data_IF_572710411305
#
_entry.id   IF_572710411305
#
_cell.length_a   1.000
_cell.length_b   1.000
_cell.length_c   1.000
_cell.angle_alpha   90.00
_cell.angle_beta   90.00
_cell.angle_gamma   90.00
#
_symmetry.space_group_name_H-M   'P 1'
#
loop_
_entity.id
_entity.type
_entity.pdbx_description
1 polymer ?
2 non-polymer ?
3 water ?
#
# COMPACT_ATOMS: atom_id res chain seq x y z
N UNK A 12 -21.91 15.19 -3.96
CA UNK A 12 -20.62 14.42 -3.91
C UNK A 12 -19.71 14.91 -2.80
N UNK A 13 -20.14 15.97 -2.10
CA UNK A 13 -19.32 16.59 -1.06
C UNK A 13 -19.73 16.22 0.37
N UNK A 14 -20.64 15.25 0.49
CA UNK A 14 -21.03 14.73 1.79
C UNK A 14 -19.91 13.90 2.42
N UNK A 15 -19.94 13.78 3.75
CA UNK A 15 -18.96 13.02 4.51
C UNK A 15 -18.87 11.58 4.00
N UNK A 16 -20.04 10.98 3.76
CA UNK A 16 -20.14 9.63 3.22
C UNK A 16 -19.51 9.51 1.85
N UNK A 17 -19.72 10.52 1.00
CA UNK A 17 -19.14 10.56 -0.33
C UNK A 17 -17.63 10.76 -0.28
N UNK A 18 -17.17 11.65 0.60
CA UNK A 18 -15.75 11.88 0.75
C UNK A 18 -15.07 10.62 1.25
N UNK A 19 -15.63 10.01 2.28
CA UNK A 19 -15.06 8.81 2.85
C UNK A 19 -15.00 7.64 1.88
N UNK A 20 -16.02 7.46 1.04
CA UNK A 20 -15.96 6.38 0.05
C UNK A 20 -14.94 6.63 -1.07
N UNK A 21 -14.63 7.89 -1.36
CA UNK A 21 -13.57 8.22 -2.29
C UNK A 21 -12.20 7.91 -1.67
N UNK A 22 -12.06 8.25 -0.39
CA UNK A 22 -10.82 8.04 0.34
C UNK A 22 -10.55 6.54 0.46
N UNK A 23 -11.57 5.76 0.82
CA UNK A 23 -11.41 4.33 0.94
C UNK A 23 -11.05 3.66 -0.40
N UNK A 24 -11.74 4.06 -1.47
CA UNK A 24 -11.44 3.63 -2.83
C UNK A 24 -10.00 3.97 -3.24
N UNK A 25 -9.58 5.21 -3.05
CA UNK A 25 -8.21 5.62 -3.35
C UNK A 25 -7.14 4.83 -2.55
N UNK A 26 -7.40 4.61 -1.26
CA UNK A 26 -6.49 3.85 -0.39
C UNK A 26 -6.38 2.39 -0.86
N UNK A 27 -7.50 1.80 -1.27
CA UNK A 27 -7.52 0.49 -1.92
C UNK A 27 -6.67 0.44 -3.21
N UNK A 28 -6.79 1.47 -4.05
CA UNK A 28 -5.97 1.61 -5.26
C UNK A 28 -4.48 1.65 -4.89
N UNK A 29 -4.15 2.39 -3.85
CA UNK A 29 -2.77 2.47 -3.35
C UNK A 29 -2.21 1.10 -3.00
N UNK A 30 -3.05 0.24 -2.40
CA UNK A 30 -2.68 -1.14 -2.07
C UNK A 30 -2.42 -2.00 -3.30
N UNK A 31 -3.24 -1.81 -4.33
CA UNK A 31 -3.02 -2.47 -5.61
C UNK A 31 -1.65 -2.06 -6.19
N UNK A 32 -1.37 -0.77 -6.23
CA UNK A 32 -0.06 -0.27 -6.63
C UNK A 32 1.08 -0.90 -5.82
N UNK A 33 0.94 -0.92 -4.50
CA UNK A 33 1.91 -1.56 -3.62
C UNK A 33 2.17 -3.04 -3.94
N UNK A 34 1.14 -3.79 -4.29
CA UNK A 34 1.31 -5.19 -4.67
C UNK A 34 2.11 -5.35 -5.96
N UNK A 35 1.88 -4.46 -6.93
CA UNK A 35 2.61 -4.46 -8.19
C UNK A 35 4.07 -4.06 -7.98
N UNK A 36 4.30 -3.02 -7.18
CA UNK A 36 5.64 -2.59 -6.82
C UNK A 36 6.41 -3.73 -6.14
N UNK A 37 5.75 -4.44 -5.23
CA UNK A 37 6.34 -5.59 -4.53
C UNK A 37 6.73 -6.71 -5.50
N UNK A 38 5.84 -7.03 -6.43
CA UNK A 38 6.14 -8.03 -7.44
C UNK A 38 7.37 -7.61 -8.25
N UNK A 39 7.40 -6.35 -8.68
CA UNK A 39 8.51 -5.85 -9.50
C UNK A 39 9.84 -5.97 -8.75
N UNK A 40 9.81 -5.66 -7.45
CA UNK A 40 11.00 -5.79 -6.62
C UNK A 40 11.46 -7.24 -6.39
N UNK A 41 10.51 -8.17 -6.26
CA UNK A 41 10.83 -9.60 -6.26
C UNK A 41 11.49 -10.03 -7.57
N UNK A 42 10.96 -9.57 -8.70
CA UNK A 42 11.57 -9.85 -10.00
C UNK A 42 13.01 -9.34 -10.05
N UNK A 43 13.23 -8.10 -9.61
CA UNK A 43 14.56 -7.48 -9.61
C UNK A 43 15.55 -8.18 -8.69
N UNK A 44 15.09 -8.59 -7.51
CA UNK A 44 15.96 -9.29 -6.57
C UNK A 44 16.37 -10.65 -7.11
N UNK A 45 15.41 -11.36 -7.69
CA UNK A 45 15.66 -12.71 -8.17
C UNK A 45 16.53 -12.71 -9.44
N UNK A 46 16.31 -11.73 -10.30
CA UNK A 46 17.12 -11.48 -11.49
C UNK A 46 18.60 -11.22 -11.14
N UNK A 47 18.86 -10.73 -9.94
CA UNK A 47 20.22 -10.50 -9.47
C UNK A 47 20.88 -11.74 -8.85
N UNK A 48 20.08 -12.56 -8.18
CA UNK A 48 20.57 -13.76 -7.50
C UNK A 48 21.03 -13.50 -6.08
N UNK B 11 -20.89 -0.65 11.95
CA UNK B 11 -20.97 -1.73 10.92
C UNK B 11 -21.01 -1.17 9.51
N UNK B 12 -20.29 -1.83 8.60
CA UNK B 12 -20.07 -1.39 7.20
C UNK B 12 -21.12 -0.43 6.62
N UNK B 13 -20.99 0.86 6.97
CA UNK B 13 -22.00 1.89 6.71
C UNK B 13 -21.64 3.10 7.56
N UNK B 14 -21.42 2.82 8.84
CA UNK B 14 -21.17 3.79 9.89
C UNK B 14 -19.93 4.66 9.63
N UNK B 15 -19.97 5.91 10.07
CA UNK B 15 -18.83 6.81 9.92
C UNK B 15 -17.63 6.28 10.70
N UNK B 16 -17.87 5.82 11.92
CA UNK B 16 -16.82 5.23 12.74
C UNK B 16 -16.25 3.96 12.12
N UNK B 17 -17.11 3.18 11.46
CA UNK B 17 -16.70 1.93 10.82
C UNK B 17 -15.85 2.20 9.59
N UNK B 18 -16.32 3.10 8.72
CA UNK B 18 -15.56 3.56 7.57
C UNK B 18 -14.18 4.09 7.96
N UNK B 19 -14.13 4.95 8.99
CA UNK B 19 -12.85 5.48 9.47
C UNK B 19 -11.96 4.39 10.03
N UNK B 20 -12.58 3.36 10.61
CA UNK B 20 -11.85 2.21 11.12
C UNK B 20 -11.19 1.41 10.00
N UNK B 21 -11.95 1.15 8.94
CA UNK B 21 -11.43 0.52 7.74
C UNK B 21 -10.30 1.36 7.12
N UNK B 22 -10.54 2.66 6.94
CA UNK B 22 -9.52 3.57 6.39
C UNK B 22 -8.23 3.52 7.23
N UNK B 23 -8.34 3.61 8.56
CA UNK B 23 -7.16 3.60 9.42
C UNK B 23 -6.41 2.27 9.34
N UNK B 24 -7.14 1.15 9.36
CA UNK B 24 -6.55 -0.17 9.22
C UNK B 24 -5.80 -0.31 7.88
N UNK B 25 -6.44 0.14 6.80
CA UNK B 25 -5.85 0.08 5.46
C UNK B 25 -4.55 0.90 5.38
N UNK B 26 -4.59 2.12 5.91
CA UNK B 26 -3.41 2.99 5.92
C UNK B 26 -2.27 2.34 6.74
N UNK B 27 -2.61 1.67 7.84
CA UNK B 27 -1.62 0.95 8.63
C UNK B 27 -1.01 -0.17 7.79
N UNK B 28 -1.85 -0.88 7.05
CA UNK B 28 -1.38 -1.93 6.16
C UNK B 28 -0.48 -1.38 5.05
N UNK B 29 -0.80 -0.20 4.52
CA UNK B 29 0.04 0.48 3.53
C UNK B 29 1.41 0.78 4.11
N UNK B 30 1.44 1.20 5.37
CA UNK B 30 2.69 1.54 6.04
C UNK B 30 3.60 0.31 6.19
N UNK B 31 3.00 -0.84 6.51
CA UNK B 31 3.73 -2.09 6.66
C UNK B 31 4.28 -2.57 5.31
N UNK B 32 3.47 -2.45 4.25
CA UNK B 32 3.93 -2.78 2.89
C UNK B 32 5.06 -1.87 2.44
N UNK B 33 4.95 -0.58 2.75
CA UNK B 33 6.00 0.35 2.42
C UNK B 33 7.29 0.12 3.20
N UNK B 34 7.19 -0.31 4.46
CA UNK B 34 8.38 -0.78 5.20
C UNK B 34 9.03 -2.01 4.51
N UNK B 35 8.20 -2.94 4.03
CA UNK B 35 8.71 -4.12 3.33
C UNK B 35 9.34 -3.76 1.98
N UNK B 36 8.72 -2.83 1.25
CA UNK B 36 9.28 -2.31 -0.01
C UNK B 36 10.63 -1.64 0.20
N UNK B 37 10.73 -0.85 1.27
CA UNK B 37 11.96 -0.17 1.62
C UNK B 37 13.07 -1.20 1.93
N UNK B 38 12.70 -2.26 2.65
CA UNK B 38 13.64 -3.33 2.96
C UNK B 38 14.16 -4.01 1.69
N UNK B 39 13.26 -4.27 0.73
CA UNK B 39 13.64 -4.88 -0.54
C UNK B 39 14.62 -4.00 -1.32
N UNK B 40 14.37 -2.69 -1.30
CA UNK B 40 15.26 -1.72 -1.91
C UNK B 40 16.62 -1.65 -1.22
N UNK B 41 16.65 -1.76 0.11
CA UNK B 41 17.91 -1.84 0.84
C UNK B 41 18.73 -3.06 0.40
N UNK B 42 18.10 -4.22 0.30
CA UNK B 42 18.74 -5.43 -0.21
C UNK B 42 19.32 -5.23 -1.62
N UNK B 43 18.56 -4.56 -2.49
CA UNK B 43 18.97 -4.33 -3.86
C UNK B 43 20.19 -3.43 -3.92
N UNK B 44 20.16 -2.34 -3.16
CA UNK B 44 21.29 -1.44 -3.07
C UNK B 44 22.52 -2.12 -2.48
N UNK B 45 22.33 -2.94 -1.46
CA UNK B 45 23.48 -3.56 -0.80
C UNK B 45 24.14 -4.61 -1.70
N UNK B 46 23.34 -5.30 -2.50
CA UNK B 46 23.87 -6.35 -3.36
C UNK B 46 24.60 -5.80 -4.60
N UNK B 47 24.48 -4.50 -4.83
CA UNK B 47 25.24 -3.81 -5.87
C UNK B 47 26.57 -3.25 -5.36
N UNK B 48 26.59 -2.83 -4.10
CA UNK B 48 27.79 -2.26 -3.50
C UNK B 48 27.92 -0.77 -3.78
X LIG C 1 21.58 -4.39 -11.23
#
# INVERSE_FOLDING_TARGET
ISVSEKSKDRGSNTIGARLNRVEDKVTQLDQRLALITDMLHQLLSLHGG
ISVSEKSKDRGSNTIGARLNRVEDKVTQLDQRLALITDMLHQLLSLHGG
NI NI
#
